data_IF_597250995882
#
_entry.id   IF_597250995882
#
_cell.length_a   1.000
_cell.length_b   1.000
_cell.length_c   1.000
_cell.angle_alpha   90.00
_cell.angle_beta   90.00
_cell.angle_gamma   90.00
#
_symmetry.space_group_name_H-M   'P 1'
#
loop_
_entity.id
_entity.type
_entity.pdbx_description
1 polymer ?
#
# COMPACT_ATOMS: atom_id res chain seq x y z
N UNK A 1 1.53 17.85 -9.91
CA UNK A 1 -0.21 17.38 -8.98
C UNK A 1 -0.49 16.31 -9.05
N UNK A 2 -1.09 15.93 -8.14
CA UNK A 2 -1.98 14.70 -8.56
C UNK A 2 -3.38 15.50 -8.25
N UNK A 3 -4.26 15.14 -8.81
CA UNK A 3 -5.95 15.46 -9.13
C UNK A 3 -6.85 14.59 -9.09
N UNK A 4 -7.87 14.50 -8.20
CA UNK A 4 -8.66 13.71 -8.72
C UNK A 4 -10.17 14.37 -9.48
N UNK A 5 -10.13 13.97 -10.91
CA UNK A 5 -11.43 14.53 -11.64
C UNK A 5 -12.56 13.03 -11.64
N UNK A 6 -13.66 13.52 -11.36
CA UNK A 6 -15.08 13.20 -10.96
C UNK A 6 -16.02 13.74 -12.53
N UNK A 7 -16.71 12.61 -13.65
CA UNK A 7 -17.35 12.64 -14.02
C UNK A 7 -18.75 13.71 -13.73
N UNK A 8 -19.10 13.93 -14.62
CA UNK A 8 -21.03 15.10 -14.17
C UNK A 8 -21.56 14.04 -14.28
N UNK A 9 -21.58 12.67 -15.08
CA UNK A 9 -22.78 12.41 -15.41
C UNK A 9 -23.30 10.95 -14.01
N UNK A 10 -22.27 10.26 -14.15
CA UNK A 10 -21.71 9.30 -13.09
C UNK A 10 -21.19 9.18 -11.84
N UNK A 11 -21.01 10.22 -11.76
CA UNK A 11 -20.03 10.88 -10.46
C UNK A 11 -18.76 9.40 -9.90
N UNK A 12 -18.68 9.03 -10.87
CA UNK A 12 -17.70 8.07 -10.86
C UNK A 12 -16.24 9.19 -10.44
N UNK A 13 -15.10 8.80 -10.17
CA UNK A 13 -13.90 9.76 -9.97
C UNK A 13 -12.49 8.81 -10.53
N UNK A 14 -11.56 9.34 -10.49
CA UNK A 14 -10.29 9.19 -11.06
C UNK A 14 -9.63 9.74 -10.49
N UNK A 15 -8.30 9.53 -9.92
CA UNK A 15 -6.95 10.28 -9.70
C UNK A 15 -5.86 9.96 -10.44
N UNK A 16 -5.72 11.12 -11.23
CA UNK A 16 -4.19 11.13 -12.05
C UNK A 16 -3.33 12.59 -12.01
N UNK A 17 -2.32 12.04 -12.35
CA UNK A 17 -0.91 13.23 -11.73
C UNK A 17 -1.19 14.41 -13.27
N UNK A 18 -1.45 15.73 -13.07
CA UNK A 18 -1.68 16.74 -13.80
C UNK A 18 0.04 17.30 -13.41
N UNK A 19 -0.06 17.73 -14.98
CA UNK A 19 1.54 18.41 -15.33
C UNK A 19 0.68 19.85 -14.93
N UNK A 20 1.64 21.01 -14.22
CA UNK A 20 1.22 22.18 -14.41
C UNK A 20 2.66 23.03 -15.19
N UNK A 21 2.09 23.63 -16.30
CA UNK A 21 2.30 24.32 -17.39
C UNK A 21 2.24 25.45 -17.79
N UNK A 22 2.90 26.31 -17.06
CA UNK A 22 2.82 28.21 -17.85
C UNK A 22 2.90 28.48 -19.04
N UNK A 23 3.78 27.22 -19.84
CA UNK A 23 4.16 27.72 -21.07
C UNK A 23 2.53 27.30 -22.34
N UNK A 24 1.80 26.76 -21.70
CA UNK A 24 0.20 26.55 -22.43
C UNK A 24 -0.97 26.74 -21.99
N UNK A 25 -1.61 27.39 -22.94
CA UNK A 25 -2.94 28.14 -23.12
C UNK A 25 -3.99 27.63 -22.54
N UNK A 26 -4.15 26.78 -21.96
CA UNK A 26 -5.55 26.04 -21.80
C UNK A 26 -5.49 24.79 -21.13
N UNK A 27 -6.68 24.12 -21.01
CA UNK A 27 -6.67 22.65 -19.97
C UNK A 27 -6.66 21.22 -20.37
N UNK A 28 -5.68 20.52 -20.77
CA UNK A 28 -5.53 19.90 -21.36
C UNK A 28 -6.20 18.34 -21.10
N UNK A 29 -6.65 17.31 -21.65
CA UNK A 29 -6.26 15.92 -21.32
C UNK A 29 -6.29 14.95 -22.38
N UNK A 30 -5.35 13.57 -22.36
CA UNK A 30 -5.17 12.98 -23.30
C UNK A 30 -6.56 11.96 -24.21
N UNK A 31 -6.62 11.76 -25.14
CA UNK A 31 -7.39 11.39 -25.55
C UNK A 31 -8.01 10.13 -25.75
N UNK A 32 -6.98 9.34 -25.14
CA UNK A 32 -6.98 8.03 -24.75
C UNK A 32 -7.30 7.69 -23.88
N UNK A 33 -6.30 8.58 -22.69
CA UNK A 33 -6.98 7.99 -21.25
C UNK A 33 -8.30 8.63 -21.06
N UNK A 34 -8.90 10.02 -21.73
CA UNK A 34 -10.49 10.53 -21.91
C UNK A 34 -11.47 9.14 -22.34
N UNK A 35 -10.74 8.30 -22.81
CA UNK A 35 -12.04 7.25 -23.48
C UNK A 35 -11.79 5.80 -22.67
N UNK A 36 -10.57 5.89 -21.83
CA UNK A 36 -10.22 4.60 -21.20
C UNK A 36 -10.60 5.07 -20.06
N UNK A 37 -10.76 5.83 -19.22
CA UNK A 37 -11.65 6.04 -18.38
C UNK A 37 -13.47 6.52 -18.50
N UNK A 38 -13.62 6.35 -19.55
CA UNK A 38 -15.46 7.00 -19.90
C UNK A 38 -15.45 7.83 -19.61
N UNK A 39 -14.83 9.22 -20.26
CA UNK A 39 -15.33 10.61 -20.19
C UNK A 39 -16.37 10.78 -21.14
N UNK A 40 -17.67 11.42 -21.16
CA UNK A 40 -18.08 11.91 -21.80
C UNK A 40 -17.22 13.15 -22.95
N UNK A 41 -17.36 12.94 -24.06
CA UNK A 41 -16.30 13.62 -24.93
C UNK A 41 -17.87 14.43 -25.89
N UNK A 42 -17.39 15.64 -25.74
CA UNK A 42 -18.75 16.84 -26.33
C UNK A 42 -17.41 17.34 -27.65
N UNK A 43 -18.05 17.14 -28.58
CA UNK A 43 -17.92 17.65 -29.96
C UNK A 43 -17.92 19.32 -30.19
N UNK A 44 -17.02 19.49 -30.75
CA UNK A 44 -16.75 21.20 -30.88
C UNK A 44 -17.76 21.89 -31.59
N UNK A 45 -18.33 22.68 -32.32
CA UNK A 45 -18.92 23.17 -32.99
C UNK A 45 -17.42 23.42 -34.00
N UNK A 46 -16.37 24.06 -34.35
CA UNK A 46 -15.30 24.16 -34.65
C UNK A 46 -14.11 23.75 -34.23
N UNK A 47 -13.17 22.77 -34.40
CA UNK A 47 -11.95 22.51 -34.48
C UNK A 47 -10.47 23.37 -34.00
N UNK A 48 -10.33 23.24 -32.98
CA UNK A 48 -9.07 23.99 -32.88
C UNK A 48 -7.98 23.97 -33.31
N UNK A 49 -7.31 24.59 -34.08
CA UNK A 49 -5.37 24.00 -34.24
C UNK A 49 -5.11 24.63 -32.80
N UNK A 50 -4.31 23.18 -32.87
CA UNK A 50 -2.90 23.58 -31.80
C UNK A 50 -1.61 23.90 -31.88
N UNK A 51 -1.13 25.18 -31.85
CA UNK A 51 0.19 25.66 -31.98
C UNK A 51 1.57 25.42 -31.35
N UNK A 52 2.57 24.43 -31.13
CA UNK A 52 3.79 24.75 -30.59
C UNK A 52 4.38 26.14 -30.58
N UNK A 53 5.09 26.20 -29.34
CA UNK A 53 6.11 27.65 -29.40
C UNK A 53 6.52 28.44 -30.17
N UNK A 54 6.78 27.70 -31.01
CA UNK A 54 7.90 27.68 -32.11
C UNK A 54 6.51 28.05 -33.13
N UNK A 55 5.09 28.12 -33.25
CA UNK A 55 4.25 28.14 -34.47
C UNK A 55 4.25 27.01 -35.25
N UNK A 56 4.60 26.42 -35.15
CA UNK A 56 4.56 24.86 -35.86
C UNK A 56 3.29 24.27 -35.25
N UNK A 57 2.19 23.57 -36.36
CA UNK A 57 1.32 22.93 -36.04
C UNK A 57 1.85 21.69 -34.81
N UNK A 58 1.44 21.02 -33.88
CA UNK A 58 1.33 20.22 -32.89
C UNK A 58 1.27 18.56 -33.91
N UNK A 59 1.88 17.63 -33.65
CA UNK A 59 1.78 16.40 -34.07
C UNK A 59 0.33 15.51 -33.47
N UNK A 60 -0.08 16.19 -32.43
CA UNK A 60 -1.54 15.57 -31.66
C UNK A 60 -2.39 16.46 -32.34
N UNK A 61 -2.51 17.17 -33.98
CA UNK A 61 -3.75 17.24 -34.74
C UNK A 61 -4.74 18.66 -34.10
N UNK A 62 -5.41 18.37 -34.24
CA UNK A 62 -6.75 19.79 -34.02
C UNK A 62 -7.46 19.08 -32.33
N UNK A 63 -7.75 19.94 -31.76
CA UNK A 63 -8.72 19.51 -30.73
C UNK A 63 -10.26 19.76 -31.28
N UNK A 64 -10.57 18.26 -31.43
CA UNK A 64 -12.41 18.21 -32.13
C UNK A 64 -12.66 18.16 -30.36
N UNK A 65 -12.93 17.89 -29.36
CA UNK A 65 -13.42 17.39 -28.49
C UNK A 65 -13.28 18.06 -27.42
N UNK A 66 -14.04 18.96 -26.20
CA UNK A 66 -14.20 18.87 -25.14
C UNK A 66 -14.63 18.47 -23.78
N UNK A 67 -14.46 18.25 -22.78
CA UNK A 67 -14.77 17.57 -21.52
C UNK A 67 -15.16 18.56 -20.66
N UNK A 68 -16.37 18.49 -19.77
CA UNK A 68 -16.69 18.63 -18.58
C UNK A 68 -16.70 17.81 -17.35
N UNK A 69 -16.14 18.43 -16.57
CA UNK A 69 -15.48 16.97 -15.10
C UNK A 69 -15.26 18.11 -13.92
N UNK A 70 -15.88 17.35 -12.62
CA UNK A 70 -15.18 17.88 -11.46
C UNK A 70 -13.85 17.85 -11.12
N UNK A 71 -12.75 18.86 -10.83
CA UNK A 71 -11.39 18.41 -10.36
C UNK A 71 -11.62 18.73 -9.12
N UNK A 72 -10.51 17.91 -8.40
CA UNK A 72 -10.25 18.26 -6.80
C UNK A 72 -8.62 17.76 -6.54
N UNK A 73 -8.80 19.19 -5.63
CA UNK A 73 -7.00 19.09 -5.10
C UNK A 73 -7.39 19.68 -3.63
N UNK A 74 -6.62 18.94 -2.56
CA UNK A 74 -6.59 19.80 -1.24
C UNK A 74 -7.48 20.13 -0.53
N UNK A 75 -9.36 19.80 -0.87
CA UNK A 75 -9.77 20.89 -0.85
C UNK A 75 -10.43 21.55 -1.41
N UNK A 76 -9.80 21.98 -2.44
CA UNK A 76 -10.23 22.72 -3.99
C UNK A 76 -10.95 21.99 -4.61
N UNK A 77 -12.23 22.22 -5.24
CA UNK A 77 -13.09 21.55 -6.22
C UNK A 77 -13.43 22.82 -6.66
N UNK A 78 -13.34 22.49 -8.01
CA UNK A 78 -14.11 23.48 -9.44
C UNK A 78 -14.73 22.19 -10.54
N UNK A 79 -15.77 22.96 -11.12
CA UNK A 79 -15.77 22.66 -12.66
C UNK A 79 -15.12 23.17 -13.86
N UNK A 80 -14.17 22.19 -13.90
CA UNK A 80 -13.29 22.61 -15.50
C UNK A 80 -13.98 21.83 -16.64
N UNK A 81 -13.60 22.70 -17.83
CA UNK A 81 -13.74 22.29 -19.13
C UNK A 81 -12.50 22.54 -19.44
N UNK A 82 -12.13 21.29 -20.38
CA UNK A 82 -10.70 20.48 -20.35
C UNK A 82 -10.81 20.31 -22.06
N UNK A 83 -10.11 20.65 -22.76
CA UNK A 83 -9.88 20.02 -24.18
C UNK A 83 -8.75 18.76 -24.37
N UNK A 84 -9.81 17.99 -25.52
CA UNK A 84 -9.14 16.85 -25.59
C UNK A 84 -8.37 16.79 -26.49
N UNK A 85 -7.11 16.35 -26.28
CA UNK A 85 -6.41 15.98 -27.68
C UNK A 85 -4.96 14.91 -27.01
N UNK A 86 -4.25 14.61 -28.17
CA UNK A 86 -3.41 13.78 -28.00
C UNK A 86 -2.05 14.18 -27.17
N UNK A 87 -1.89 13.66 -25.87
CA UNK A 87 -0.56 14.37 -24.75
C UNK A 87 0.31 13.45 -24.78
N UNK A 88 0.56 11.66 -25.44
CA UNK A 88 1.24 11.00 -25.14
C UNK A 88 1.41 10.44 -23.91
N UNK A 89 2.70 10.63 -23.17
CA UNK A 89 2.99 10.38 -22.06
C UNK A 89 1.96 10.95 -20.59
N UNK A 90 1.59 12.29 -21.00
CA UNK A 90 0.70 13.08 -20.37
C UNK A 90 -0.39 12.70 -19.98
N UNK A 91 -1.15 12.58 -18.92
CA UNK A 91 -2.25 12.25 -19.01
C UNK A 91 -3.30 14.05 -18.98
N UNK A 92 -2.80 14.86 -18.05
CA UNK A 92 -3.50 15.91 -17.65
C UNK A 92 -2.53 16.58 -17.58
N UNK A 93 -2.91 18.32 -18.46
CA UNK A 93 -2.35 19.19 -18.01
C UNK A 93 -2.88 20.55 -17.78
N UNK A 94 -2.59 21.18 -16.88
CA UNK A 94 -2.70 22.59 -16.28
C UNK A 94 -1.96 23.71 -16.97
N UNK A 95 -2.76 24.17 -17.50
CA UNK A 95 -1.88 25.80 -18.22
C UNK A 95 -2.28 26.95 -17.85
N UNK A 96 -1.26 27.55 -18.25
CA UNK A 96 -1.64 29.55 -17.37
C UNK A 96 -2.81 30.22 -17.15
N UNK A 97 -4.03 29.85 -17.85
CA UNK A 97 -5.20 30.13 -17.48
C UNK A 97 -5.78 29.48 -16.29
N UNK A 98 -5.18 28.53 -15.68
CA UNK A 98 -5.85 28.05 -14.39
C UNK A 98 -4.82 28.21 -13.58
N UNK A 99 -3.31 28.17 -14.04
CA UNK A 99 -2.38 28.64 -13.08
C UNK A 99 -2.60 30.23 -12.44
N UNK A 100 -3.35 31.08 -13.42
CA UNK A 100 -3.50 32.39 -13.31
C UNK A 100 -5.09 32.31 -12.23
N UNK A 101 -5.96 31.71 -12.89
CA UNK A 101 -7.05 32.05 -11.93
C UNK A 101 -6.53 31.54 -10.60
N UNK A 102 -5.92 30.37 -10.40
CA UNK A 102 -5.70 30.30 -9.00
C UNK A 102 -4.19 30.47 -8.10
N UNK A 103 -3.30 30.93 -8.99
CA UNK A 103 -2.29 31.61 -8.00
C UNK A 103 -1.84 30.47 -7.17
N UNK A 104 -1.31 29.54 -7.36
CA UNK A 104 -1.07 28.09 -6.26
C UNK A 104 0.48 28.91 -5.87
N UNK A 105 0.81 28.42 -4.97
CA UNK A 105 2.09 28.52 -4.18
C UNK A 105 2.84 26.82 -4.39
N UNK A 106 3.56 27.39 -5.42
CA UNK A 106 4.69 26.28 -5.68
C UNK A 106 6.31 26.22 -5.08
N UNK A 107 6.41 24.88 -4.39
CA UNK A 107 7.40 24.83 -3.72
C UNK A 107 8.30 23.73 -5.22
N UNK A 108 9.28 24.47 -5.60
CA UNK A 108 9.96 23.85 -6.73
C UNK A 108 10.63 22.89 -6.57
N UNK A 109 11.07 23.27 -5.20
CA UNK A 109 12.04 22.30 -4.70
C UNK A 109 11.81 20.92 -3.78
N UNK A 110 10.53 21.00 -2.85
CA UNK A 110 9.99 20.08 -2.67
C UNK A 110 8.75 19.22 -3.83
N UNK A 111 8.87 19.67 -4.80
CA UNK A 111 7.03 19.84 -6.14
C UNK A 111 5.87 19.65 -5.43
N UNK A 112 6.13 20.87 -4.20
CA UNK A 112 4.41 20.57 -3.21
C UNK A 112 4.23 21.91 -4.12
N UNK A 113 2.72 21.92 -4.19
CA UNK A 113 1.51 23.04 -4.59
C UNK A 113 0.35 22.98 -3.15
N UNK A 114 0.31 24.35 -3.12
CA UNK A 114 -0.44 24.79 -2.38
C UNK A 114 -1.30 25.86 -2.20
N UNK A 115 -2.75 25.42 -2.67
CA UNK A 115 -3.69 26.61 -2.96
C UNK A 115 -4.28 27.46 -1.80
N UNK A 116 -2.94 28.63 -1.32
CA UNK A 116 -3.77 29.56 -0.66
C UNK A 116 -4.30 30.96 -1.42
N UNK A 117 -4.34 30.61 -2.19
CA UNK A 117 -4.60 32.09 -2.89
C UNK A 117 -5.55 32.04 -3.98
N UNK A 118 -6.48 30.76 -3.73
CA UNK A 118 -7.47 30.49 -4.61
C UNK A 118 -8.98 31.57 -4.30
N UNK A 119 -9.51 31.82 -5.71
CA UNK A 119 -10.60 32.50 -5.46
C UNK A 119 -12.03 32.05 -4.87
N UNK A 120 -12.61 32.71 -3.95
CA UNK A 120 -13.79 32.17 -2.64
C UNK A 120 -14.67 31.19 -3.36
N UNK A 121 -15.10 30.63 -5.03
CA UNK A 121 -16.03 30.30 -4.94
C UNK A 121 -15.49 28.90 -5.57
N UNK A 122 -14.03 28.63 -5.42
CA UNK A 122 -13.25 27.34 -5.35
C UNK A 122 -13.37 26.45 -4.09
N UNK A 123 -13.79 27.50 -2.79
CA UNK A 123 -13.90 27.02 -1.27
C UNK A 123 -14.99 26.64 -1.13
N UNK A 124 -15.69 25.38 -0.80
CA UNK A 124 -16.28 24.78 0.29
C UNK A 124 -17.98 25.05 -0.42
N UNK A 125 -18.51 23.88 -0.97
CA UNK A 125 -19.82 23.38 -1.55
C UNK A 125 -19.74 21.79 -0.19
N UNK A 126 -20.30 21.78 0.93
CA UNK A 126 -20.18 20.99 2.23
C UNK A 126 -20.90 19.40 1.24
N UNK A 127 -21.86 19.60 0.30
CA UNK A 127 -22.33 18.48 -0.40
C UNK A 127 -20.96 17.96 -1.14
N UNK A 128 -20.17 18.81 -1.72
CA UNK A 128 -19.07 18.34 -2.94
C UNK A 128 -17.46 17.43 -1.79
N UNK A 129 -17.59 18.43 -0.46
CA UNK A 129 -16.53 17.68 0.34
C UNK A 129 -17.08 16.10 0.94
N UNK A 130 -18.48 16.02 0.76
CA UNK A 130 -19.39 14.87 1.36
C UNK A 130 -19.01 13.75 -0.04
N UNK A 131 -18.87 14.45 -1.27
CA UNK A 131 -18.92 13.76 -1.98
C UNK A 131 -17.16 13.24 -2.75
N UNK A 132 -16.73 13.64 -2.27
CA UNK A 132 -14.93 13.68 -2.48
C UNK A 132 -14.48 12.54 -1.19
N UNK A 133 -15.54 12.75 -0.03
CA UNK A 133 -15.15 11.55 1.19
C UNK A 133 -15.33 10.12 0.69
N UNK A 134 -17.29 9.97 0.00
CA UNK A 134 -17.61 8.89 -0.68
C UNK A 134 -16.31 8.65 -1.72
N UNK A 135 -15.94 9.10 -2.33
CA UNK A 135 -15.03 8.97 -3.68
C UNK A 135 -13.97 8.06 -2.96
N UNK A 136 -13.45 9.22 -2.00
CA UNK A 136 -11.78 8.44 -1.67
C UNK A 136 -12.50 7.15 -0.35
N UNK A 137 -13.37 6.93 0.04
CA UNK A 137 -13.88 5.95 0.78
C UNK A 137 -14.03 4.50 -0.40
N UNK A 138 -14.59 4.93 -1.73
CA UNK A 138 -14.65 3.92 -2.88
C UNK A 138 -13.71 3.58 -3.15
N UNK A 139 -12.66 4.80 -3.43
CA UNK A 139 -10.86 4.77 -3.75
C UNK A 139 -10.46 3.42 -3.01
N UNK A 140 -10.83 3.28 -1.47
CA UNK A 140 -10.09 2.25 -0.38
C UNK A 140 -10.92 1.15 -0.19
N UNK A 141 -12.03 1.08 -1.51
CA UNK A 141 -12.73 -0.31 -0.72
C UNK A 141 -11.82 -1.41 -1.72
N UNK A 142 -11.81 -2.42 -1.58
CA UNK A 142 -11.19 -3.84 -1.77
C UNK A 142 -11.90 -3.66 -3.71
N UNK A 143 -12.88 -3.24 -4.11
CA UNK A 143 -13.41 -3.13 -5.28
C UNK A 143 -13.03 -2.19 -6.00
N UNK A 144 -12.51 -0.92 -5.23
CA UNK A 144 -11.58 0.02 -5.91
C UNK A 144 -10.51 0.32 -6.29
N UNK A 145 -9.47 -0.07 -5.33
CA UNK A 145 -8.50 -1.10 -5.27
C UNK A 145 -8.00 -2.37 -6.75
N UNK A 146 -8.71 -3.46 -6.89
CA UNK A 146 -8.53 -4.26 -7.08
C UNK A 146 -9.12 -4.79 -8.24
N UNK A 147 -8.35 -4.78 -9.72
CA UNK A 147 -9.17 -5.18 -11.19
C UNK A 147 -10.26 -6.01 -10.85
N UNK A 148 -11.28 -6.19 -11.57
CA UNK A 148 -12.51 -6.73 -11.58
C UNK A 148 -12.25 -8.37 -12.00
N UNK A 149 -11.49 -8.61 -12.50
CA UNK A 149 -11.05 -9.96 -13.17
C UNK A 149 -10.21 -10.76 -11.54
N UNK A 150 -10.07 -10.59 -10.41
CA UNK A 150 -9.69 -10.58 -9.34
C UNK A 150 -10.76 -10.53 -8.05
N UNK A 151 -12.33 -10.48 -9.03
CA UNK A 151 -13.06 -9.75 -7.47
C UNK A 151 -13.11 -11.24 -6.93
N UNK A 152 -13.23 -12.81 -7.61
CA UNK A 152 -13.77 -13.83 -7.05
C UNK A 152 -12.75 -13.95 -5.73
N UNK A 153 -11.71 -13.59 -5.49
CA UNK A 153 -10.92 -13.40 -4.69
C UNK A 153 -10.30 -12.94 -3.59
N UNK A 154 -12.05 -11.13 -3.54
CA UNK A 154 -12.09 -10.45 -2.52
C UNK A 154 -11.64 -10.67 -1.17
N UNK A 155 -12.21 -12.03 -1.06
CA UNK A 155 -11.52 -12.19 1.22
C UNK A 155 -10.08 -12.14 1.11
N UNK A 156 -9.38 -12.62 0.41
CA UNK A 156 -7.97 -12.30 0.45
C UNK A 156 -7.46 -10.72 0.55
N UNK A 157 -8.17 -10.02 -0.23
CA UNK A 157 -7.63 -8.22 -0.04
C UNK A 157 -8.42 -8.07 1.69
N UNK A 158 -9.42 -8.87 2.08
CA UNK A 158 -10.04 -8.32 3.09
C UNK A 158 -9.54 -7.87 4.47
N UNK A 159 -9.85 -6.65 4.95
CA UNK A 159 -8.97 -6.19 6.27
C UNK A 159 -9.30 -7.01 7.26
N UNK A 160 -10.76 -7.00 7.73
CA UNK A 160 -11.69 -7.35 8.48
C UNK A 160 -11.68 -9.36 9.33
N UNK A 161 -11.40 -9.70 7.54
CA UNK A 161 -11.17 -11.69 7.65
C UNK A 161 -9.66 -11.55 8.13
N UNK A 162 -8.61 -10.38 7.60
CA UNK A 162 -6.85 -10.98 8.40
C UNK A 162 -6.78 -10.45 10.00
N UNK A 163 -7.76 -9.77 10.67
CA UNK A 163 -7.96 -9.70 12.12
C UNK A 163 -8.68 -10.74 12.46
N UNK A 164 -8.10 -12.07 12.54
CA UNK A 164 -8.22 -13.38 12.85
C UNK A 164 -7.21 -14.04 13.65
N UNK A 165 -7.22 -14.76 14.43
CA UNK A 165 -5.99 -15.91 14.83
C UNK A 165 -5.98 -16.72 13.70
N UNK A 166 -4.82 -17.00 13.16
CA UNK A 166 -4.15 -18.17 12.41
C UNK A 166 -4.74 -19.32 13.11
N UNK A 167 -4.68 -20.37 12.20
CA UNK A 167 -5.03 -21.66 12.48
C UNK A 167 -3.48 -22.14 12.72
N UNK A 168 -3.43 -23.48 13.55
CA UNK A 168 -2.06 -23.55 13.93
C UNK A 168 -1.66 -24.87 12.58
N UNK A 169 -0.17 -24.72 12.24
CA UNK A 169 0.21 -25.22 11.38
C UNK A 169 1.72 -25.74 11.30
N UNK A 170 2.01 -26.80 10.38
CA UNK A 170 3.20 -27.25 10.35
C UNK A 170 4.77 -26.25 10.70
N UNK A 171 4.42 -25.71 10.27
CA UNK A 171 5.73 -24.29 10.05
C UNK A 171 5.71 -23.17 11.44
N UNK A 172 4.42 -23.87 12.48
CA UNK A 172 4.67 -22.90 13.68
C UNK A 172 5.74 -22.32 14.29
N UNK A 173 6.25 -21.25 14.73
CA UNK A 173 7.59 -21.00 15.22
C UNK A 173 8.14 -21.38 16.34
N UNK A 174 8.97 -21.99 16.39
CA UNK A 174 9.95 -23.16 17.63
C UNK A 174 10.69 -21.22 18.06
N UNK A 175 10.67 -21.31 19.62
CA UNK A 175 11.66 -20.91 19.89
C UNK A 175 12.91 -21.63 20.46
N UNK A 176 13.92 -22.31 20.01
CA UNK A 176 14.71 -23.40 20.22
C UNK A 176 15.93 -22.41 21.33
N UNK A 177 16.20 -23.21 22.57
CA UNK A 177 17.17 -21.94 22.95
C UNK A 177 18.45 -23.33 23.00
N UNK A 178 19.65 -22.46 23.80
CA UNK A 178 20.76 -23.04 24.12
C UNK A 178 20.68 -23.46 25.14
N UNK A 179 21.89 -24.17 25.50
CA UNK A 179 21.92 -24.92 26.87
C UNK A 179 22.61 -24.01 28.10
N UNK A 180 22.40 -24.23 29.16
CA UNK A 180 21.96 -23.02 29.76
C UNK A 180 21.84 -21.54 29.75
N UNK A 181 20.65 -21.28 28.93
CA UNK A 181 19.59 -19.72 28.85
C UNK A 181 19.17 -19.84 30.22
N UNK A 182 19.39 -18.41 30.64
CA UNK A 182 19.19 -18.19 31.88
C UNK A 182 17.76 -17.16 31.80
N UNK A 183 16.46 -17.50 32.24
CA UNK A 183 15.25 -16.22 31.67
C UNK A 183 15.24 -15.03 32.66
N UNK A 184 15.34 -13.92 31.88
CA UNK A 184 16.09 -12.56 32.35
C UNK A 184 14.19 -11.96 32.83
N UNK A 185 13.34 -10.85 33.81
CA UNK A 185 13.25 -9.94 33.72
C UNK A 185 13.72 -8.70 33.09
N UNK A 186 13.13 -8.34 31.59
CA UNK A 186 13.33 -7.07 31.33
C UNK A 186 13.03 -5.57 32.41
N UNK A 187 13.69 -4.58 32.23
CA UNK A 187 13.45 -3.66 32.84
C UNK A 187 12.52 -2.58 31.93
N UNK A 188 11.40 -2.50 32.50
CA UNK A 188 10.71 -1.47 32.11
C UNK A 188 11.10 0.12 31.07
N UNK A 189 11.12 0.32 30.28
CA UNK A 189 11.21 1.88 29.70
C UNK A 189 10.38 2.73 30.12
N UNK A 190 10.83 3.46 30.89
CA UNK A 190 10.13 5.18 31.05
C UNK A 190 9.53 5.22 29.42
N UNK A 191 8.38 5.93 29.45
CA UNK A 191 7.15 6.52 28.46
C UNK A 191 7.27 7.51 28.49
N UNK A 192 6.74 8.84 27.67
CA UNK A 192 5.89 9.73 27.65
C UNK A 192 4.35 9.34 27.60
N UNK A 193 3.90 10.30 28.64
CA UNK A 193 1.87 10.02 28.39
C UNK A 193 1.53 9.66 27.03
N UNK A 194 2.12 10.26 25.83
CA UNK A 194 1.38 9.48 24.43
C UNK A 194 1.83 8.54 23.88
N UNK A 195 2.88 8.14 24.45
CA UNK A 195 3.49 6.45 23.88
C UNK A 195 2.85 5.59 25.33
N UNK A 196 2.32 5.88 26.70
CA UNK A 196 1.65 5.03 27.30
C UNK A 196 0.17 5.09 26.76
N UNK A 197 -0.59 5.53 26.22
CA UNK A 197 -1.78 6.09 25.27
C UNK A 197 -1.45 4.87 23.97
N UNK A 198 -0.17 4.91 23.52
CA UNK A 198 -0.54 4.25 22.48
C UNK A 198 0.19 2.70 22.43
N UNK A 199 0.77 2.05 23.57
CA UNK A 199 1.22 0.80 23.92
C UNK A 199 -0.33 0.35 24.48
N UNK A 200 -1.15 1.25 25.74
CA UNK A 200 -2.58 0.45 26.16
C UNK A 200 -3.69 0.20 24.88
N UNK A 201 -3.44 0.89 23.70
CA UNK A 201 -4.24 0.93 22.28
C UNK A 201 -3.99 -0.44 22.05
N UNK A 202 -2.59 -0.57 21.76
CA UNK A 202 -1.45 -1.80 21.26
C UNK A 202 -2.30 -2.95 21.49
N UNK A 203 -2.37 -2.68 23.10
CA UNK A 203 -2.60 -4.30 24.49
C UNK A 203 -3.98 -4.69 23.80
N UNK A 204 -4.88 -3.54 23.70
CA UNK A 204 -6.07 -3.62 23.51
C UNK A 204 -6.51 -4.29 22.31
N UNK A 205 -6.42 -3.85 21.78
CA UNK A 205 -6.21 -3.88 20.17
C UNK A 205 -5.45 -5.83 19.95
N UNK A 206 -4.26 -5.96 20.58
CA UNK A 206 -4.45 -7.82 20.35
C UNK A 206 -4.63 -8.51 20.90
N UNK A 207 -5.42 -7.79 22.38
CA UNK A 207 -5.42 -8.66 23.39
C UNK A 207 -7.35 -8.98 22.68
N UNK A 208 -8.36 -8.16 22.09
CA UNK A 208 -9.31 -8.42 21.28
C UNK A 208 -8.78 -9.38 20.35
N UNK A 209 -7.79 -9.51 19.09
CA UNK A 209 -7.47 -10.23 18.56
C UNK A 209 -6.80 -11.79 18.57
N UNK A 210 -6.71 -12.03 20.24
CA UNK A 210 -6.02 -13.17 20.46
C UNK A 210 -4.60 -13.46 20.42
N UNK A 211 -3.91 -12.40 19.95
CA UNK A 211 -2.68 -12.29 19.12
C UNK A 211 -1.66 -12.11 20.49
N UNK A 212 -2.00 -11.96 21.99
CA UNK A 212 -1.53 -11.96 23.29
C UNK A 212 -2.39 -12.05 24.15
N UNK A 213 -1.64 -13.10 25.30
CA UNK A 213 -2.24 -13.07 26.68
C UNK A 213 -1.28 -12.92 27.69
N UNK A 214 -2.51 -12.32 28.88
CA UNK A 214 -1.60 -12.11 29.90
C UNK A 214 -0.43 -13.29 30.36
N UNK A 215 0.64 -12.49 30.81
CA UNK A 215 2.09 -14.05 31.40
C UNK A 215 2.31 -13.51 32.71
N UNK A 216 2.54 -14.33 33.15
CA UNK A 216 3.97 -14.88 34.42
C UNK A 216 5.39 -15.18 34.49
N UNK A 217 5.58 -15.31 33.00
CA UNK A 217 6.69 -15.83 32.39
C UNK A 217 8.06 -15.47 33.15
N UNK A 218 8.93 -16.29 33.98
CA UNK A 218 9.96 -15.76 34.38
C UNK A 218 10.76 -14.87 33.03
N UNK A 219 10.85 -14.73 32.04
CA UNK A 219 11.50 -14.06 31.12
C UNK A 219 10.36 -13.00 30.32
N UNK A 220 11.35 -11.71 29.93
CA UNK A 220 10.40 -10.72 29.23
C UNK A 220 11.04 -9.68 28.68
N UNK A 221 10.60 -9.16 28.03
CA UNK A 221 11.44 -8.03 27.38
C UNK A 221 10.71 -7.36 27.31
N UNK A 222 11.79 -5.87 27.77
CA UNK A 222 11.05 -4.29 27.36
C UNK A 222 10.54 -3.93 26.01
N UNK A 223 9.62 -2.94 26.23
CA UNK A 223 8.83 -2.28 24.79
C UNK A 223 9.89 -1.12 24.76
N UNK A 224 10.15 -0.81 23.47
CA UNK A 224 10.57 0.51 22.69
C UNK A 224 9.68 1.24 21.44
N UNK A 225 9.79 2.86 21.10
CA UNK A 225 9.13 2.88 20.17
C UNK A 225 10.40 3.59 19.19
N UNK A 226 10.56 3.17 17.80
CA UNK A 226 11.23 3.55 16.79
C UNK A 226 10.50 4.59 16.03
N UNK A 227 11.15 5.43 15.34
CA UNK A 227 10.45 6.11 14.11
C UNK A 227 10.41 5.65 12.66
N UNK A 228 9.60 5.65 12.09
CA UNK A 228 9.07 5.55 10.52
C UNK A 228 9.47 5.93 10.08
N UNK A 229 9.75 6.46 8.29
CA UNK A 229 9.80 6.88 7.38
C UNK A 229 8.95 7.92 7.20
N UNK A 230 7.78 7.77 7.82
CA UNK A 230 6.32 8.66 7.28
C UNK A 230 6.30 9.58 8.33
N UNK A 231 6.85 9.39 9.78
CA UNK A 231 7.21 10.45 10.54
C UNK A 231 6.31 9.75 12.16
N UNK A 232 5.78 8.17 11.84
CA UNK A 232 4.76 7.97 12.73
C UNK A 232 5.85 6.23 13.57
N UNK A 233 5.46 6.66 14.42
CA UNK A 233 5.94 5.61 15.58
C UNK A 233 5.65 4.27 14.96
N UNK A 234 6.86 3.13 15.72
CA UNK A 234 6.32 1.99 15.85
C UNK A 234 6.56 1.60 16.94
N UNK A 235 6.43 0.07 18.16
CA UNK A 235 6.25 0.07 18.62
C UNK A 235 6.88 -1.14 18.69
N UNK A 236 8.24 -1.79 19.28
CA UNK A 236 9.33 -2.23 19.33
C UNK A 236 9.32 -3.19 20.45
N UNK A 237 9.34 -4.76 20.34
CA UNK A 237 9.87 -5.71 21.46
C UNK A 237 11.08 -5.41 21.68
N UNK A 238 12.12 -5.29 22.71
CA UNK A 238 13.66 -5.67 22.55
C UNK A 238 13.70 -6.99 23.12
N UNK A 239 13.75 -7.71 21.73
CA UNK A 239 13.87 -9.33 21.72
C UNK A 239 15.56 -9.35 22.57
N UNK A 240 16.62 -8.68 22.24
CA UNK A 240 17.48 -8.83 22.15
C UNK A 240 18.41 -10.52 22.83
N UNK A 241 17.74 -10.04 24.20
CA UNK A 241 18.25 -11.10 25.34
C UNK A 241 17.90 -12.74 25.08
N UNK A 242 16.78 -12.51 24.32
CA UNK A 242 16.17 -14.08 23.51
C UNK A 242 16.96 -14.31 23.36
N UNK A 243 17.16 -13.68 21.41
CA UNK A 243 17.45 -13.56 20.51
C UNK A 243 19.06 -14.25 20.47
N UNK A 244 20.48 -13.86 21.85
CA UNK A 244 21.21 -14.25 21.98
C UNK A 244 21.10 -15.29 22.60
N UNK A 245 20.37 -16.05 23.20
CA UNK A 245 20.27 -17.52 23.60
C UNK A 245 19.00 -18.36 22.63
N UNK A 246 18.48 -17.80 21.90
CA UNK A 246 18.16 -17.84 20.58
C UNK A 246 19.30 -19.66 20.05
N UNK A 247 18.89 -20.74 19.46
CA UNK A 247 19.58 -21.39 18.34
C UNK A 247 19.20 -20.80 16.54
N UNK A 248 19.93 -20.27 16.51
CA UNK A 248 19.44 -19.78 15.25
C UNK A 248 19.61 -20.35 14.34
N UNK A 249 18.38 -20.65 12.97
CA UNK A 249 17.69 -21.29 12.11
C UNK A 249 18.59 -20.20 11.27
N UNK A 250 20.08 -21.04 10.15
CA UNK A 250 20.64 -21.13 9.16
C UNK A 250 19.69 -21.28 7.63
N UNK A 251 18.36 -21.18 7.96
CA UNK A 251 17.36 -21.28 6.78
C UNK A 251 18.22 -19.48 5.94
N UNK A 252 18.64 -19.94 4.54
CA UNK A 252 18.75 -19.17 4.02
C UNK A 252 17.79 -17.82 2.97
N UNK A 253 18.16 -17.46 3.39
CA UNK A 253 16.83 -15.98 2.55
C UNK A 253 17.28 -15.84 1.22
N UNK A 254 16.74 -15.71 0.26
CA UNK A 254 17.06 -15.57 -1.27
C UNK A 254 17.58 -14.01 -1.26
N UNK A 255 18.98 -14.00 -2.65
CA UNK A 255 19.28 -12.57 -2.59
C UNK A 255 18.71 -12.05 -3.21
N UNK A 256 18.56 -10.34 -2.92
CA UNK A 256 18.18 -10.07 -3.92
C UNK A 256 18.03 -9.64 -5.29
N UNK A 257 19.26 -9.54 -5.60
CA UNK A 257 20.24 -9.95 -7.00
C UNK A 257 19.41 -11.25 -8.11
N UNK A 258 19.18 -11.94 -6.90
CA UNK A 258 18.83 -13.69 -7.90
C UNK A 258 17.60 -13.48 -7.86
N UNK A 259 16.77 -12.94 -7.27
CA UNK A 259 15.38 -12.60 -7.81
C UNK A 259 15.14 -11.59 -8.73
N UNK A 260 16.43 -10.27 -8.34
CA UNK A 260 16.17 -9.21 -10.10
C UNK A 260 16.58 -10.58 -11.18
N UNK A 261 17.73 -11.15 -11.21
CA UNK A 261 17.80 -11.44 -12.39
C UNK A 261 16.76 -12.59 -13.06
N UNK A 262 16.21 -13.25 -12.05
CA UNK A 262 15.19 -14.42 -11.98
C UNK A 262 13.89 -13.80 -12.77
N UNK A 263 13.57 -12.25 -12.76
CA UNK A 263 12.16 -11.79 -13.42
C UNK A 263 12.80 -10.94 -14.25
N UNK A 264 14.10 -10.44 -13.90
CA UNK A 264 14.93 -9.15 -15.17
C UNK A 264 14.36 -8.28 -16.62
N UNK A 265 14.03 -10.38 -17.29
CA UNK A 265 13.77 -9.93 -18.92
C UNK A 265 12.35 -10.13 -18.85
N UNK A 266 11.35 -10.27 -17.96
CA UNK A 266 9.74 -10.39 -17.95
C UNK A 266 9.56 -8.93 -18.40
N UNK A 267 8.01 -9.02 -19.03
CA UNK A 267 7.72 -8.12 -19.29
C UNK A 267 6.39 -7.26 -18.35
N UNK A 268 5.71 -8.27 -17.83
CA UNK A 268 4.72 -7.93 -16.69
C UNK A 268 4.70 -8.36 -15.14
N UNK A 269 4.40 -7.29 -14.66
CA UNK A 269 4.74 -7.76 -13.42
C UNK A 269 3.67 -7.38 -12.15
N UNK A 270 3.36 -8.03 -10.78
CA UNK A 270 2.38 -8.15 -10.23
C UNK A 270 3.17 -8.14 -9.09
N UNK A 271 3.51 -7.42 -8.07
CA UNK A 271 3.77 -7.24 -6.52
C UNK A 271 2.43 -7.47 -5.68
N UNK A 272 2.53 -8.09 -4.90
CA UNK A 272 1.60 -8.88 -3.78
C UNK A 272 2.29 -8.34 -2.09
N UNK A 273 1.79 -7.42 -1.42
CA UNK A 273 2.67 -6.93 -0.21
C UNK A 273 1.45 -7.89 1.31
N UNK A 274 2.20 -8.97 1.56
CA UNK A 274 0.70 -9.47 2.48
C UNK A 274 0.77 -9.02 3.87
N UNK A 275 -0.40 -8.73 4.45
CA UNK A 275 -1.16 -8.00 5.27
C UNK A 275 -0.42 -9.42 6.46
N UNK A 276 -0.17 -8.52 7.85
CA UNK A 276 0.22 -8.57 8.78
C UNK A 276 1.53 -10.09 8.82
N UNK A 277 2.12 -9.89 7.84
CA UNK A 277 3.58 -11.06 7.60
C UNK A 277 3.50 -11.65 8.44
N UNK A 278 4.07 -11.54 9.76
CA UNK A 278 4.39 -12.12 10.66
C UNK A 278 3.22 -13.00 11.82
N UNK A 279 2.65 -11.81 11.87
CA UNK A 279 1.64 -12.51 12.60
C UNK A 279 0.57 -13.43 11.85
N UNK A 280 0.82 -13.95 11.00
CA UNK A 280 0.01 -15.32 10.11
C UNK A 280 0.34 -16.36 10.63
N UNK A 281 1.36 -16.27 11.39
CA UNK A 281 2.61 -17.54 12.14
C UNK A 281 2.16 -17.80 13.65
N UNK A 282 1.99 -18.56 14.38
CA UNK A 282 1.76 -18.54 15.49
C UNK A 282 3.13 -19.63 16.11
N UNK A 283 3.29 -19.24 17.18
CA UNK A 283 4.08 -19.56 18.03
C UNK A 283 4.27 -21.13 18.30
N UNK A 284 4.77 -22.02 18.23
CA UNK A 284 4.54 -23.19 18.18
C UNK A 284 4.24 -23.29 20.23
N UNK A 285 2.87 -24.21 20.39
CA UNK A 285 3.02 -24.31 21.38
C UNK A 285 3.32 -24.93 22.57
N UNK A 286 3.55 -24.37 23.58
CA UNK A 286 4.69 -24.38 25.22
C UNK A 286 5.99 -23.22 24.45
N UNK A 287 6.04 -22.71 23.65
CA UNK A 287 7.25 -21.65 23.25
C UNK A 287 6.72 -20.44 23.25
N UNK A 288 5.79 -19.86 23.34
CA UNK A 288 4.80 -18.74 23.66
C UNK A 288 5.27 -17.78 25.13
N UNK A 289 6.17 -18.25 26.19
CA UNK A 289 6.29 -17.83 27.28
C UNK A 289 8.00 -17.57 27.46
N UNK A 290 8.64 -17.70 26.08
CA UNK A 290 10.28 -17.15 26.03
C UNK A 290 10.06 -15.92 24.98
N UNK A 291 9.10 -15.49 24.79
CA UNK A 291 8.87 -14.46 23.58
C UNK A 291 7.92 -12.75 24.62
N UNK A 292 7.88 -13.36 25.96
CA UNK A 292 7.16 -12.41 26.51
C UNK A 292 7.94 -11.00 26.44
N UNK A 293 6.91 -10.02 26.94
CA UNK A 293 7.16 -8.74 26.19
C UNK A 293 6.35 -7.79 27.59
N UNK A 294 6.94 -6.91 28.02
CA UNK A 294 5.95 -6.07 29.64
C UNK A 294 6.50 -4.99 28.86
N UNK A 295 5.27 -4.41 29.40
CA UNK A 295 4.70 -2.59 29.30
C UNK A 295 4.14 -2.49 30.71
N UNK A 296 3.97 -0.68 30.84
CA UNK A 296 3.48 -0.54 31.60
C UNK A 296 2.85 -0.79 32.53
N UNK A 297 1.33 -2.01 31.72
CA UNK A 297 0.70 -2.03 32.06
C UNK A 297 0.31 -4.06 32.51
N UNK A 298 1.25 -4.29 31.97
CA UNK A 298 1.19 -5.82 31.99
C UNK A 298 2.49 -6.51 31.44
N UNK A 299 2.32 -7.81 31.68
CA UNK A 299 3.22 -8.25 30.69
C UNK A 299 2.56 -9.72 30.65
N UNK A 300 2.81 -9.75 28.82
CA UNK A 300 1.84 -10.17 27.76
C UNK A 300 2.77 -11.22 26.80
N UNK A 301 2.57 -12.82 26.99
CA UNK A 301 2.97 -13.85 26.14
C UNK A 301 2.34 -13.37 24.54
N UNK A 302 3.06 -13.40 23.47
CA UNK A 302 2.63 -13.96 21.66
C UNK A 302 1.63 -14.95 21.51
N UNK A 303 1.01 -15.22 21.44
CA UNK A 303 0.28 -16.69 20.67
C UNK A 303 1.15 -16.20 19.05
N UNK A 304 1.28 -15.58 18.40
CA UNK A 304 1.93 -15.18 17.03
C UNK A 304 3.10 -14.47 17.04
N UNK A 305 3.45 -14.63 15.62
CA UNK A 305 4.86 -14.40 15.57
C UNK A 305 5.08 -12.90 15.89
N UNK A 306 6.09 -12.18 16.28
CA UNK A 306 6.27 -11.05 16.01
C UNK A 306 7.69 -10.70 15.50
N UNK A 307 7.65 -9.25 14.83
CA UNK A 307 8.95 -8.76 14.43
C UNK A 307 9.93 -8.51 15.59
N UNK A 308 11.39 -9.08 15.57
CA UNK A 308 12.55 -8.18 16.30
C UNK A 308 12.89 -10.06 16.29
N UNK A 309 12.28 -11.25 16.73
CA UNK A 309 12.69 -12.42 16.92
C UNK A 309 13.96 -12.85 15.98
N UNK A 310 14.72 -13.48 16.41
CA UNK A 310 16.06 -14.06 15.43
C UNK A 310 15.53 -14.72 13.81
N UNK A 311 14.64 -15.75 14.31
CA UNK A 311 14.48 -16.60 13.31
C UNK A 311 13.07 -16.87 12.57
N UNK A 312 11.96 -15.52 13.35
CA UNK A 312 11.26 -14.99 12.63
C UNK A 312 11.46 -14.74 10.77
N UNK A 313 12.39 -14.36 10.37
CA UNK A 313 12.55 -14.23 8.69
C UNK A 313 12.70 -15.76 8.49
N UNK A 314 13.49 -16.21 8.71
CA UNK A 314 13.73 -18.09 8.55
C UNK A 314 12.52 -18.58 8.33
N UNK A 315 11.73 -18.61 9.50
CA UNK A 315 10.51 -19.40 9.41
C UNK A 315 9.23 -18.80 8.64
N UNK A 316 9.41 -17.54 8.30
CA UNK A 316 8.29 -17.15 7.22
C UNK A 316 9.01 -17.59 5.66
N UNK A 317 10.07 -16.96 5.25
CA UNK A 317 10.41 -17.39 4.37
C UNK A 317 10.43 -18.78 4.26
N UNK A 318 10.32 -20.04 4.82
CA UNK A 318 10.58 -21.54 4.70
C UNK A 318 9.24 -21.86 4.32
N UNK A 319 8.16 -21.16 5.52
CA UNK A 319 6.95 -21.17 4.42
C UNK A 319 6.50 -20.92 3.26
N UNK A 320 6.69 -19.57 2.72
CA UNK A 320 6.83 -18.95 1.79
C UNK A 320 7.34 -19.94 0.58
N UNK A 321 8.38 -20.58 0.76
CA UNK A 321 9.14 -21.28 0.10
C UNK A 321 8.20 -22.53 -0.45
N UNK A 322 7.62 -23.40 0.74
CA UNK A 322 6.79 -24.56 0.52
C UNK A 322 5.32 -24.00 -0.03
N UNK A 323 5.42 -22.89 0.17
CA UNK A 323 3.71 -22.82 -0.49
C UNK A 323 3.67 -22.58 -1.82
N UNK A 324 5.45 -21.81 -2.34
CA UNK A 324 5.29 -21.60 -3.77
C UNK A 324 6.36 -22.10 -4.54
N UNK A 325 7.05 -22.96 -4.03
CA UNK A 325 8.30 -23.55 -4.51
C UNK A 325 8.13 -23.97 -6.14
N UNK A 326 6.82 -24.85 -6.48
CA UNK A 326 7.14 -25.46 -8.20
C UNK A 326 7.10 -23.99 -8.83
N UNK A 327 6.22 -22.85 -8.41
CA UNK A 327 5.68 -21.80 -9.10
C UNK A 327 7.48 -20.49 -9.42
N UNK A 328 8.17 -20.97 -8.28
CA UNK A 328 9.86 -20.19 -7.93
C UNK A 328 10.65 -20.95 -8.66
N UNK A 329 10.40 -22.27 -8.77
CA UNK A 329 11.00 -23.03 -9.63
C UNK A 329 10.78 -23.15 -11.00
N UNK A 330 9.57 -22.68 -11.53
CA UNK A 330 9.13 -22.41 -12.78
C UNK A 330 9.65 -20.97 -13.36
N UNK A 331 9.97 -20.06 -12.43
CA UNK A 331 10.84 -18.86 -12.90
C UNK A 331 9.79 -17.80 -13.25
N UNK A 332 8.33 -17.98 -12.20
CA UNK A 332 7.57 -16.90 -13.00
C UNK A 332 7.01 -16.30 -11.40
N UNK A 333 7.73 -16.84 -10.53
CA UNK A 333 7.18 -16.24 -8.81
C UNK A 333 8.22 -16.29 -8.41
N UNK A 334 8.56 -15.08 -7.37
CA UNK A 334 9.49 -14.94 -6.29
C UNK A 334 9.03 -14.74 -5.54
N UNK A 335 9.69 -14.59 -3.83
CA UNK A 335 8.81 -14.76 -2.78
C UNK A 335 10.22 -13.90 -1.80
N UNK A 336 10.40 -12.99 -1.37
CA UNK A 336 10.99 -12.29 -0.08
C UNK A 336 9.92 -12.28 1.18
N UNK A 337 10.06 -12.28 2.28
CA UNK A 337 9.44 -12.27 3.28
C UNK A 337 8.04 -11.92 2.96
N UNK A 338 7.24 -10.49 3.31
CA UNK A 338 5.84 -10.54 2.81
C UNK A 338 6.19 -10.27 1.52
N UNK A 339 6.98 -9.90 0.57
CA UNK A 339 6.71 -9.83 -0.46
C UNK A 339 6.67 -10.73 -1.40
N UNK A 340 5.54 -11.18 -2.43
CA UNK A 340 5.61 -12.14 -3.78
C UNK A 340 5.67 -11.06 -4.61
N UNK A 341 6.14 -11.63 -5.76
CA UNK A 341 6.47 -11.08 -7.17
C UNK A 341 6.07 -12.11 -8.40
N UNK A 342 5.20 -11.93 -9.11
CA UNK A 342 4.84 -12.53 -9.85
C UNK A 342 5.34 -11.72 -11.72
N UNK A 343 6.42 -12.12 -12.10
CA UNK A 343 6.40 -12.23 -13.18
C UNK A 343 6.74 -12.36 -14.75
N UNK A 344 5.97 -12.37 -16.01
CA UNK A 344 5.74 -13.10 -16.98
C UNK A 344 5.59 -12.58 -18.50
N UNK A 345 5.76 -12.66 -19.60
CA UNK A 345 6.19 -12.33 -20.92
C UNK A 345 4.99 -11.67 -21.30
N UNK A 346 3.89 -12.41 -20.65
CA UNK A 346 2.14 -11.63 -21.62
C UNK A 346 1.49 -11.88 -20.28
N UNK A 347 0.47 -10.86 -20.98
CA UNK A 347 -0.95 -10.77 -20.04
C UNK A 347 -1.26 -11.78 -19.52
N UNK A 348 -1.95 -12.65 -20.63
CA UNK A 348 -3.04 -13.79 -20.38
C UNK A 348 -2.27 -14.76 -19.72
N UNK A 349 -1.06 -14.97 -19.76
CA UNK A 349 -0.42 -16.05 -18.73
C UNK A 349 -0.26 -15.90 -17.48
N UNK A 350 0.19 -13.86 -17.23
CA UNK A 350 0.53 -13.43 -16.37
C UNK A 350 -0.73 -13.69 -15.09
N UNK A 351 -2.14 -13.25 -15.70
CA UNK A 351 -3.38 -13.33 -15.25
C UNK A 351 -3.76 -14.79 -14.00
N UNK A 352 -3.37 -15.96 -14.59
CA UNK A 352 -3.44 -17.15 -14.54
C UNK A 352 -2.07 -17.78 -13.58
N UNK A 353 -1.02 -17.23 -13.67
CA UNK A 353 -0.19 -17.40 -12.36
C UNK A 353 -0.83 -16.30 -11.14
N UNK A 354 -1.17 -15.15 -11.39
CA UNK A 354 -1.48 -14.58 -10.14
C UNK A 354 -2.74 -14.68 -9.68
N UNK A 355 -3.57 -15.67 -10.53
CA UNK A 355 -5.04 -16.47 -9.85
C UNK A 355 -4.85 -17.46 -8.67
N UNK A 356 -3.84 -18.24 -9.46
CA UNK A 356 -3.08 -19.33 -8.67
C UNK A 356 -2.42 -18.79 -7.08
N UNK A 357 -1.64 -17.49 -7.04
CA UNK A 357 -0.93 -17.20 -6.13
C UNK A 357 -2.39 -16.80 -5.31
N UNK A 358 -3.69 -15.99 -5.78
CA UNK A 358 -4.45 -15.69 -4.94
C UNK A 358 -5.08 -17.05 -4.09
N UNK A 359 -5.00 -17.97 -5.37
CA UNK A 359 -5.87 -19.47 -4.60
C UNK A 359 -5.42 -19.87 -3.26
N UNK A 360 -3.75 -19.86 -3.43
CA UNK A 360 -2.82 -20.19 -2.77
C UNK A 360 -3.12 -19.54 -1.45
N UNK A 361 -2.54 -18.48 -1.37
CA UNK A 361 -2.70 -17.49 -0.43
C UNK A 361 -4.55 -17.82 0.68
N UNK A 362 -5.61 -17.78 -0.16
CA UNK A 362 -6.91 -17.89 0.45
C UNK A 362 -7.19 -19.83 1.13
N UNK A 363 -6.23 -20.33 0.29
CA UNK A 363 -6.15 -21.83 1.09
C UNK A 363 -5.50 -21.96 2.69
N UNK A 364 -4.22 -21.06 2.49
CA UNK A 364 -3.58 -21.19 3.88
C UNK A 364 -3.53 -19.64 4.36
N UNK A 365 -4.52 -19.33 4.56
CA UNK A 365 -5.64 -17.83 5.63
C UNK A 365 -4.43 -16.84 5.26
N UNK A 366 -4.12 -16.39 4.39
CA UNK A 366 -3.31 -15.46 3.94
C UNK A 366 -3.74 -14.51 3.27
N UNK A 367 -3.44 -13.21 3.90
CA UNK A 367 -4.08 -12.02 2.90
C UNK A 367 -3.08 -10.89 2.80
N UNK A 368 -3.71 -10.01 1.93
CA UNK A 368 -2.95 -8.77 0.90
C UNK A 368 -3.10 -7.82 1.38
N UNK A 369 -2.57 -6.43 1.47
CA UNK A 369 -2.83 -5.36 1.44
C UNK A 369 -3.28 -4.45 -0.02
N UNK A 370 -3.98 -4.57 -0.59
CA UNK A 370 -4.02 -3.72 -1.86
C UNK A 370 -3.75 -3.02 -2.09
N UNK A 371 -3.73 -1.84 -1.16
CA UNK A 371 -3.15 -0.51 -1.23
C UNK A 371 -1.61 -0.23 -1.65
N UNK A 372 -0.92 -1.48 -1.46
CA UNK A 372 0.58 -1.60 -1.47
C UNK A 372 0.55 -2.76 -2.74
N UNK A 373 -0.44 -3.60 -3.57
CA UNK A 373 -0.20 -4.12 -4.52
C UNK A 373 0.14 -3.12 -5.69
N UNK A 374 0.94 -3.99 -6.99
CA UNK A 374 0.91 -3.13 -7.88
C UNK A 374 1.17 -3.80 -8.93
#
# INVERSE_FOLDING_TARGET
MKVGLEKLDTHEGVTVKALLDSGVTGIFMDKDFAEEQGFRLEKLDKPVEVKNVDGTNNNGGRIEYEIQCNMYFEGHVERIKVDVCRLGRTKVILGMPWLAAHNPEIDWEKGEVKMTRCPPWCTQNKERKEARKKIRAAEQTVEGLVPRKFWKWKKVFGKAESERMPVRKPWDHAIELKEGFMPRKGKVYSLSRDKREEVQAFVEDQLRKGYIRPSKSPQTSPVHFVAKKDGKRRMVQDYRHINEGTIKNAYPLPLISDILDGVGTRKVFTKLDLRWGYNNVRIKEGDEWKAVFTTHIGSYEPTVMYFGLTNSPATFQTMMNDLFRDMVNQGNTATFINDIIVATDTEEGHDKIVEEVLRRLEENDLFVKPEKCK
#
